data_IF_967269470583
#
_entry.id   IF_967269470583
#
_cell.length_a   1.000
_cell.length_b   1.000
_cell.length_c   1.000
_cell.angle_alpha   90.00
_cell.angle_beta   90.00
_cell.angle_gamma   90.00
#
_symmetry.space_group_name_H-M   'P 1'
#
loop_
_entity.id
_entity.type
_entity.pdbx_description
1 polymer ?
#
# COMPACT_ATOMS: atom_id res chain seq x y z
N UNK A 1 9.08 -14.53 -9.13
CA UNK A 1 8.09 -14.87 -8.19
C UNK A 1 6.67 -13.86 -8.32
N UNK A 2 6.66 -12.59 -8.47
CA UNK A 2 5.89 -11.72 -8.46
C UNK A 2 4.83 -11.83 -9.48
N UNK A 3 6.10 -11.48 -10.80
CA UNK A 3 5.41 -12.14 -12.10
C UNK A 3 4.44 -13.49 -12.10
N UNK A 4 5.62 -14.52 -11.35
CA UNK A 4 4.72 -15.41 -11.65
C UNK A 4 2.98 -15.69 -11.25
N UNK A 5 3.12 -15.15 -9.83
CA UNK A 5 1.71 -14.68 -9.05
C UNK A 5 1.03 -13.99 -10.10
N UNK A 6 1.37 -12.71 -10.88
CA UNK A 6 0.45 -12.54 -11.51
C UNK A 6 -0.02 -12.63 -13.29
N UNK A 7 0.40 -13.67 -13.86
CA UNK A 7 0.73 -14.19 -15.05
C UNK A 7 -0.73 -14.63 -15.26
N UNK A 8 -1.34 -15.09 -14.06
CA UNK A 8 -3.50 -15.61 -14.75
C UNK A 8 -3.94 -14.52 -15.16
N UNK A 9 -4.85 -14.12 -16.02
CA UNK A 9 -5.72 -13.51 -16.40
C UNK A 9 -6.58 -12.75 -15.66
N UNK A 10 -7.14 -13.21 -13.91
CA UNK A 10 -7.65 -13.10 -13.05
C UNK A 10 -6.75 -11.99 -12.16
N UNK A 11 -7.73 -10.99 -11.98
CA UNK A 11 -7.35 -10.36 -10.31
C UNK A 11 -6.75 -10.82 -9.24
N UNK A 12 -5.47 -11.18 -8.80
CA UNK A 12 -5.57 -12.27 -7.89
C UNK A 12 -5.68 -11.48 -6.50
N UNK A 13 -5.63 -10.33 -6.19
CA UNK A 13 -6.18 -9.25 -5.11
C UNK A 13 -7.49 -8.40 -5.59
N UNK A 14 -8.36 -9.15 -6.61
CA UNK A 14 -9.32 -8.36 -6.79
C UNK A 14 -9.37 -7.28 -7.59
N UNK A 15 -10.09 -6.35 -7.81
CA UNK A 15 -10.10 -4.79 -8.83
C UNK A 15 -10.71 -3.95 -7.52
N UNK A 16 -11.32 -4.10 -6.71
CA UNK A 16 -12.02 -3.31 -5.49
C UNK A 16 -10.61 -2.69 -4.70
N UNK A 17 -10.70 -1.15 -4.38
CA UNK A 17 -9.72 -0.73 -3.64
C UNK A 17 -10.08 -1.29 -1.99
N UNK A 18 -8.63 -1.53 -1.65
CA UNK A 18 -8.52 -1.61 0.24
C UNK A 18 -9.51 -1.01 0.97
N UNK A 19 -10.63 -1.39 1.92
CA UNK A 19 -11.61 -0.97 2.66
C UNK A 19 -11.08 -0.05 2.97
N UNK A 20 -10.05 -0.08 4.33
CA UNK A 20 -9.61 0.94 5.10
C UNK A 20 -8.97 2.30 3.64
N UNK A 21 -8.12 2.11 3.02
CA UNK A 21 -8.22 3.36 1.81
C UNK A 21 -9.25 3.84 1.40
N UNK A 22 -10.21 3.24 1.59
CA UNK A 22 -11.53 4.25 0.73
C UNK A 22 -12.50 4.68 2.16
N UNK A 23 -12.10 4.41 3.04
CA UNK A 23 -12.61 5.02 4.42
C UNK A 23 -11.74 6.23 4.77
N UNK A 24 -10.57 6.49 4.17
CA UNK A 24 -9.96 7.36 4.65
C UNK A 24 -9.29 8.24 3.61
N UNK A 25 -10.27 8.28 2.14
CA UNK A 25 -10.09 8.54 0.88
C UNK A 25 -9.77 10.10 1.28
N UNK A 26 -11.06 10.87 2.29
CA UNK A 26 -11.12 12.53 2.17
C UNK A 26 -10.00 12.94 3.10
N UNK A 27 -9.20 12.38 3.74
CA UNK A 27 -8.18 12.61 4.54
C UNK A 27 -6.55 12.99 3.56
N UNK A 28 -6.58 12.36 2.68
CA UNK A 28 -5.78 12.44 1.44
C UNK A 28 -6.03 14.35 1.03
N UNK A 29 -4.83 15.07 1.28
CA UNK A 29 -4.67 16.41 0.26
C UNK A 29 -5.04 15.98 -1.12
N UNK A 30 -5.74 16.57 -2.16
CA UNK A 30 -5.83 16.88 -3.71
C UNK A 30 -4.18 16.76 -4.28
N UNK A 31 -4.21 15.70 -5.23
CA UNK A 31 -2.62 16.06 -5.26
C UNK A 31 -2.10 15.30 -6.67
N UNK A 32 -0.68 14.53 -5.51
CA UNK A 32 0.05 13.20 -5.95
C UNK A 32 0.20 12.31 -5.38
N UNK A 33 -0.28 11.16 -5.68
CA UNK A 33 -0.29 10.28 -5.05
C UNK A 33 0.86 8.73 -5.18
N UNK A 34 1.62 8.54 -4.70
CA UNK A 34 2.43 7.10 -4.77
C UNK A 34 1.86 6.02 -3.87
N UNK A 35 1.54 4.87 -5.44
CA UNK A 35 0.96 3.57 -4.30
C UNK A 35 2.40 2.72 -4.23
N UNK A 36 2.77 2.24 -3.02
CA UNK A 36 4.02 1.35 -3.25
C UNK A 36 3.70 -0.14 -3.01
N UNK A 37 4.44 -0.86 -3.44
CA UNK A 37 3.98 -2.60 -3.79
C UNK A 37 2.47 -2.49 -4.57
N UNK A 38 1.94 -1.62 -5.39
CA UNK A 38 0.55 -1.66 -5.69
C UNK A 38 0.15 -3.26 -6.57
N UNK A 39 0.88 -3.90 -7.29
CA UNK A 39 0.65 -5.11 -7.85
C UNK A 39 -0.10 -4.84 -8.80
N UNK A 40 -1.57 -5.38 -8.96
CA UNK A 40 -2.10 -5.33 -9.61
C UNK A 40 -3.21 -3.80 -10.25
N UNK A 41 -2.86 -2.69 -9.57
CA UNK A 41 -3.53 -1.54 -9.59
C UNK A 41 -5.02 -1.06 -8.69
N UNK A 42 -5.40 -2.45 -8.09
CA UNK A 42 -6.68 -1.73 -7.45
C UNK A 42 -6.72 -0.41 -6.87
N UNK A 43 -6.22 -0.31 -5.58
CA UNK A 43 -5.57 1.10 -5.34
C UNK A 43 -5.52 2.11 -5.86
N UNK A 44 -4.71 2.07 -6.82
CA UNK A 44 -4.08 3.33 -7.74
C UNK A 44 -5.20 3.83 -8.97
N UNK A 45 -5.95 2.57 -9.28
CA UNK A 45 -7.33 3.35 -10.24
C UNK A 45 -8.42 3.22 -9.48
N UNK A 46 -8.16 3.08 -8.13
CA UNK A 46 -9.78 3.96 -7.35
C UNK A 46 -8.94 5.30 -7.12
N UNK A 47 -8.10 5.33 -6.55
CA UNK A 47 -7.61 6.82 -6.58
C UNK A 47 -7.41 7.75 -7.52
N UNK A 48 -7.13 7.34 -8.95
CA UNK A 48 -7.56 7.48 -10.14
C UNK A 48 -8.84 8.38 -10.22
N UNK A 49 -9.84 7.44 -10.20
CA UNK A 49 -10.97 7.81 -10.46
C UNK A 49 -11.66 8.87 -9.37
N UNK A 50 -11.12 8.82 -8.15
CA UNK A 50 -11.16 10.31 -7.19
C UNK A 50 -10.54 11.20 -7.63
N UNK A 51 -9.51 11.66 -8.99
CA UNK A 51 -9.21 12.32 -8.88
C UNK A 51 -7.69 12.72 -8.76
N UNK A 52 -6.76 12.22 -8.33
CA UNK A 52 -5.67 12.15 -7.82
C UNK A 52 -4.84 11.58 -9.07
N UNK A 53 -3.57 12.42 -8.87
CA UNK A 53 -2.43 11.74 -9.97
C UNK A 53 -1.34 10.69 -9.78
N UNK A 54 -1.71 9.85 -9.86
CA UNK A 54 -1.60 8.29 -9.38
C UNK A 54 -0.15 7.87 -9.79
N UNK A 55 0.72 7.44 -9.05
CA UNK A 55 2.19 6.75 -9.63
C UNK A 55 2.15 5.41 -8.49
N UNK A 56 1.96 4.81 -9.51
CA UNK A 56 2.11 2.86 -8.77
C UNK A 56 3.60 2.54 -8.89
N UNK A 57 3.99 1.73 -8.22
CA UNK A 57 5.15 1.50 -7.79
C UNK A 57 5.15 0.03 -7.23
N UNK A 58 5.83 -1.22 -8.18
CA UNK A 58 5.69 -2.70 -8.36
C UNK A 58 7.52 -2.71 -8.40
N UNK A 59 7.68 -4.27 -8.26
CA UNK A 59 8.53 -5.10 -8.50
C UNK A 59 8.46 -5.72 -9.94
N UNK A 60 7.08 -6.45 -9.86
CA UNK A 60 6.14 -6.85 -11.12
C UNK A 60 5.88 -6.14 -12.32
N UNK A 61 6.43 -6.15 -13.06
CA UNK A 61 5.86 -5.55 -14.76
C UNK A 61 4.88 -6.66 -15.16
N UNK A 62 4.78 -7.59 -15.13
CA UNK A 62 3.52 -7.63 -15.22
C UNK A 62 2.29 -7.76 -14.54
N UNK A 63 2.39 -7.13 -13.12
CA UNK A 63 1.10 -6.80 -12.11
C UNK A 63 0.93 -5.21 -12.66
N UNK A 64 2.03 -4.51 -13.20
CA UNK A 64 1.85 -3.18 -13.45
C UNK A 64 1.48 -3.05 -14.91
N UNK A 65 1.27 -4.07 -15.77
CA UNK A 65 0.60 -4.22 -16.82
C UNK A 65 -0.56 -4.58 -16.88
N UNK A 66 -1.03 -5.49 -15.74
CA UNK A 66 -2.92 -5.62 -15.63
C UNK A 66 -2.90 -3.94 -14.77
N UNK A 67 -2.13 -3.26 -14.08
CA UNK A 67 -2.73 -2.26 -13.43
C UNK A 67 -3.10 -1.40 -14.47
N UNK A 68 -2.30 -0.83 -15.40
CA UNK A 68 -2.45 -0.18 -16.40
C UNK A 68 -3.96 -0.66 -17.80
N UNK A 69 -4.15 -1.71 -17.82
CA UNK A 69 -5.05 -2.51 -18.43
C UNK A 69 -6.53 -2.53 -17.55
N UNK A 70 -5.92 -2.37 -16.26
CA UNK A 70 -7.80 -1.94 -15.29
C UNK A 70 -8.09 -0.81 -14.99
N UNK A 71 -6.81 0.73 -15.31
CA UNK A 71 -7.29 1.91 -15.13
C UNK A 71 -8.02 2.15 -17.05
N UNK A 72 -7.71 1.97 -17.48
CA UNK A 72 -7.86 1.70 -18.97
C UNK A 72 -9.08 1.40 -18.95
N UNK A 73 -9.21 0.56 -18.73
CA UNK A 73 -10.93 -0.53 -18.37
C UNK A 73 -12.07 0.73 -17.64
N UNK A 74 -11.59 1.35 -16.85
CA UNK A 74 -12.10 2.45 -15.96
C UNK A 74 -12.25 3.83 -16.41
N UNK A 75 -11.45 3.83 -17.50
CA UNK A 75 -11.45 5.54 -18.11
C UNK A 75 -10.92 6.14 -17.64
N UNK A 76 -9.15 5.52 -16.35
CA UNK A 76 -8.65 6.51 -16.00
C UNK A 76 -7.43 6.38 -16.51
N UNK A 77 -5.87 7.16 -16.09
CA UNK A 77 -4.21 7.05 -16.17
C UNK A 77 -3.50 7.00 -14.37
N UNK A 78 -3.06 6.12 -14.67
CA UNK A 78 -1.82 5.96 -14.11
C UNK A 78 -0.68 6.11 -14.44
N UNK A 79 0.47 6.45 -13.83
CA UNK A 79 1.95 6.61 -13.70
C UNK A 79 2.40 5.24 -13.65
N UNK A 80 3.51 4.30 -13.87
CA UNK A 80 3.73 3.05 -13.32
C UNK A 80 4.87 3.23 -13.73
N UNK A 81 6.06 2.54 -12.46
CA UNK A 81 7.55 2.48 -12.46
C UNK A 81 7.39 1.20 -11.64
N UNK A 82 8.53 -0.05 -12.84
CA UNK A 82 8.76 -1.11 -12.20
C UNK A 82 10.33 -0.46 -11.41
N UNK A 83 10.24 -1.22 -9.97
CA UNK A 83 10.97 -1.13 -8.81
C UNK A 83 10.98 -1.73 -7.80
N UNK A 84 12.35 -2.32 -7.49
CA UNK A 84 12.35 -2.98 -6.18
C UNK A 84 12.31 -1.82 -4.98
N UNK A 85 11.26 -2.28 -3.85
CA UNK A 85 11.51 -0.67 -2.99
C UNK A 85 12.23 -1.05 -2.28
N UNK A 86 13.44 -2.31 -1.80
CA UNK A 86 14.36 -2.07 -1.11
C UNK A 86 15.74 -1.50 -1.32
N UNK A 87 15.42 -1.10 -2.71
CA UNK A 87 16.98 0.30 -3.28
C UNK A 87 16.11 2.00 -3.91
N UNK A 88 14.43 1.85 -3.32
CA UNK A 88 13.60 3.00 -4.36
C UNK A 88 14.02 3.86 -3.59
N UNK A 89 14.08 5.02 -4.15
CA UNK A 89 14.09 6.52 -3.55
C UNK A 89 13.11 7.20 -3.53
N UNK A 90 12.44 7.86 -3.24
CA UNK A 90 10.82 8.60 -3.20
C UNK A 90 11.68 10.08 -3.27
N UNK A 91 10.96 10.55 -4.54
CA UNK A 91 11.32 12.40 -4.40
C UNK A 91 10.76 13.08 -3.27
N UNK A 92 11.85 13.88 -2.55
CA UNK A 92 11.73 14.29 -1.54
C UNK A 92 10.26 15.55 -1.57
N UNK A 93 9.62 15.90 -0.66
CA UNK A 93 8.86 16.69 -0.04
C UNK A 93 7.74 16.74 -1.32
N UNK A 94 7.47 15.72 -2.59
CA UNK A 94 6.86 15.99 -3.49
C UNK A 94 5.49 15.47 -3.64
N UNK A 95 5.13 14.72 -2.60
CA UNK A 95 3.95 13.57 -2.23
C UNK A 95 2.55 14.03 -1.58
N UNK A 96 1.45 14.62 -2.02
CA UNK A 96 0.36 14.56 -1.26
C UNK A 96 -0.01 13.49 -0.04
N UNK A 97 -0.19 12.66 -1.14
CA UNK A 97 -0.77 10.81 -0.45
C UNK A 97 0.50 10.19 -0.58
N UNK A 98 1.06 8.77 0.30
CA UNK A 98 1.51 7.99 0.26
C UNK A 98 0.68 6.33 0.52
N UNK A 99 0.77 5.92 -0.35
CA UNK A 99 -0.47 4.65 0.12
C UNK A 99 0.36 3.66 0.03
N UNK A 100 0.49 2.44 1.53
CA UNK A 100 1.50 1.44 1.74
C UNK A 100 0.16 0.18 1.71
N UNK A 101 -0.59 -0.68 1.35
CA UNK A 101 -1.04 -1.60 1.71
C UNK A 101 -1.04 -3.65 1.33
N UNK A 102 -0.73 -4.03 2.32
CA UNK A 102 -0.16 -5.06 2.72
C UNK A 102 0.75 -4.86 1.53
N UNK A 103 1.75 -4.35 1.89
CA UNK A 103 2.89 -3.97 1.71
C UNK A 103 4.48 -4.47 2.26
N UNK A 104 3.86 -6.13 2.28
CA UNK A 104 4.78 -6.59 2.91
C UNK A 104 6.59 -7.01 2.43
N UNK A 105 7.41 -6.95 3.42
CA UNK A 105 8.87 -7.19 2.95
C UNK A 105 9.43 -7.54 4.15
N UNK A 106 11.09 -7.77 3.89
CA UNK A 106 12.03 -7.63 4.82
C UNK A 106 12.44 -6.54 5.58
N UNK A 107 13.00 -6.77 7.08
CA UNK A 107 12.80 -5.53 7.42
C UNK A 107 13.67 -4.33 6.77
N UNK A 108 14.38 -5.34 6.55
CA UNK A 108 15.74 -3.81 6.04
C UNK A 108 14.54 -3.04 4.92
N UNK A 109 14.41 -3.20 3.55
CA UNK A 109 13.30 -3.14 2.52
C UNK A 109 12.79 -2.16 3.10
N UNK A 110 11.77 -2.78 4.39
CA UNK A 110 10.87 -1.86 5.15
C UNK A 110 11.14 -0.85 5.90
N UNK A 111 12.39 -1.14 6.54
CA UNK A 111 12.82 0.30 6.93
C UNK A 111 13.05 1.80 6.54
N UNK A 112 13.80 0.66 5.20
CA UNK A 112 14.23 2.10 3.91
C UNK A 112 13.57 2.77 3.40
N UNK A 113 12.18 1.64 2.99
CA UNK A 113 11.58 2.51 2.17
C UNK A 113 10.17 3.15 3.30
N UNK A 114 10.05 2.73 4.42
CA UNK A 114 9.38 3.93 5.57
C UNK A 114 9.86 4.96 5.44
N UNK A 115 11.37 5.20 5.88
CA UNK A 115 12.16 6.50 6.32
C UNK A 115 11.91 7.53 4.45
N UNK A 116 12.06 6.53 3.46
CA UNK A 116 11.70 7.07 2.33
C UNK A 116 10.34 7.95 2.60
N UNK A 117 9.57 7.29 2.62
CA UNK A 117 8.10 7.93 2.83
C UNK A 117 8.06 9.16 3.62
N UNK A 118 8.65 9.12 4.71
CA UNK A 118 8.72 10.17 5.80
C UNK A 118 9.38 11.72 4.56
N UNK A 119 10.67 11.32 4.18
CA UNK A 119 10.99 12.28 3.37
C UNK A 119 9.97 12.58 2.10
N UNK A 120 9.50 11.71 1.52
CA UNK A 120 8.83 11.89 -0.10
C UNK A 120 7.44 12.84 0.42
N UNK A 121 6.90 12.24 1.63
CA UNK A 121 5.45 13.66 1.70
C UNK A 121 5.55 14.73 1.76
N UNK A 122 5.20 15.71 1.54
CA UNK A 122 5.28 16.77 1.68
C UNK A 122 4.71 17.54 3.11
N UNK A 123 5.33 18.81 3.62
CA UNK A 123 4.62 18.70 4.81
C UNK A 123 2.54 18.85 4.45
N UNK A 124 1.92 18.55 5.62
CA UNK A 124 0.34 18.39 5.42
C UNK A 124 0.22 17.00 4.80
N UNK A 125 0.80 16.51 3.75
CA UNK A 125 0.94 15.36 3.41
C UNK A 125 0.66 13.77 4.35
N UNK A 126 0.07 12.88 3.71
CA UNK A 126 -0.65 11.40 4.66
C UNK A 126 0.36 10.26 3.97
N UNK A 127 0.30 9.44 5.09
CA UNK A 127 0.54 8.27 4.63
C UNK A 127 -0.70 7.52 5.21
N UNK A 128 -1.16 6.63 4.04
CA UNK A 128 -2.52 5.70 4.30
C UNK A 128 -1.82 4.61 4.27
N UNK A 129 -1.79 3.56 5.56
CA UNK A 129 -0.87 1.65 5.44
C UNK A 129 -1.91 1.31 6.36
N UNK A 130 -2.07 0.03 5.67
CA UNK A 130 -2.35 -1.60 6.43
C UNK A 130 -1.35 -2.41 5.61
N UNK A 131 -1.28 -2.83 7.46
CA UNK A 131 -0.14 -4.14 6.65
C UNK A 131 -1.06 -5.57 7.84
N UNK A 132 -0.89 -6.63 7.80
CA UNK A 132 -0.91 -7.56 8.89
C UNK A 132 0.33 -7.76 10.03
N UNK A 133 -0.60 -7.81 10.80
CA UNK A 133 0.83 -7.99 12.06
C UNK A 133 0.49 -9.33 12.25
N UNK A 134 1.81 -9.52 13.56
CA UNK A 134 1.80 -10.85 13.86
C UNK A 134 1.13 -12.16 14.54
N UNK A 135 -0.27 -11.88 14.74
CA UNK A 135 -1.35 -12.26 15.53
C UNK A 135 -1.81 -12.90 14.00
N UNK A 136 -1.46 -12.54 12.81
CA UNK A 136 -2.21 -12.77 11.27
C UNK A 136 -1.71 -14.71 11.19
N UNK A 137 -0.95 -14.87 11.86
CA UNK A 137 -0.07 -16.27 11.59
C UNK A 137 -1.00 -17.37 12.29
N UNK A 138 -2.08 -16.71 13.09
CA UNK A 138 -3.12 -17.69 13.69
C UNK A 138 -3.88 -18.14 12.70
N UNK A 139 -4.36 -17.37 11.96
CA UNK A 139 -5.86 -16.85 10.91
C UNK A 139 -5.77 -17.97 9.51
N UNK A 140 -4.33 -18.31 8.94
CA UNK A 140 -3.88 -18.46 7.91
C UNK A 140 -4.70 -18.59 6.90
N UNK A 141 -5.14 -17.05 6.54
CA UNK A 141 -6.00 -16.22 6.07
C UNK A 141 -5.68 -15.08 5.19
N UNK A 142 -3.59 -15.68 4.45
CA UNK A 142 -3.09 -14.68 3.89
C UNK A 142 -2.27 -13.83 4.58
N UNK A 143 -1.02 -13.27 3.99
CA UNK A 143 -0.17 -12.36 4.51
C UNK A 143 1.37 -13.44 4.42
N UNK A 144 2.49 -12.52 5.23
CA UNK A 144 3.95 -13.10 4.80
C UNK A 144 3.67 -14.58 5.68
N UNK A 145 4.48 -15.18 5.69
CA UNK A 145 4.62 -16.61 5.80
C UNK A 145 5.51 -16.39 7.56
N UNK A 146 5.88 -15.24 7.84
CA UNK A 146 6.48 -14.99 8.89
C UNK A 146 6.49 -13.68 10.15
N UNK A 147 6.56 -13.37 11.45
CA UNK A 147 6.12 -12.12 11.97
C UNK A 147 7.40 -11.49 11.34
N UNK A 148 8.02 -11.53 11.06
CA UNK A 148 9.50 -10.51 11.37
C UNK A 148 9.22 -9.91 9.60
N UNK A 149 7.95 -9.84 8.83
CA UNK A 149 7.96 -9.49 8.00
C UNK A 149 6.65 -8.68 7.50
N UNK A 150 6.04 -9.25 9.16
CA UNK A 150 4.52 -8.01 9.73
C UNK A 150 5.12 -6.53 10.14
N UNK A 151 3.96 -5.84 10.58
CA UNK A 151 4.07 -4.81 11.14
C UNK A 151 3.54 -4.62 12.65
N UNK A 152 3.54 -4.15 13.48
CA UNK A 152 3.00 -3.50 14.58
C UNK A 152 3.00 -1.90 15.00
N UNK A 153 2.40 -1.65 15.60
CA UNK A 153 2.26 0.03 16.22
C UNK A 153 3.33 0.28 16.76
N UNK A 154 3.95 -0.62 17.40
CA UNK A 154 5.53 0.16 17.76
C UNK A 154 6.36 0.56 17.43
N UNK A 155 6.90 -0.93 16.31
CA UNK A 155 7.47 -1.11 15.14
C UNK A 155 7.69 -0.19 14.06
N UNK A 156 5.84 0.70 13.97
CA UNK A 156 5.57 1.62 13.10
C UNK A 156 5.80 3.17 13.61
N UNK A 157 5.73 3.36 14.92
CA UNK A 157 5.92 4.48 15.51
C UNK A 157 7.53 4.71 15.23
N UNK A 158 8.45 3.97 15.29
CA UNK A 158 9.90 3.84 15.48
C UNK A 158 9.75 4.21 13.89
N UNK A 159 9.91 3.33 12.77
CA UNK A 159 9.87 3.10 11.23
C UNK A 159 9.24 4.72 10.74
N UNK A 160 8.28 5.42 11.10
CA UNK A 160 7.83 6.42 10.78
C UNK A 160 7.99 7.72 11.73
N UNK A 161 8.96 7.85 12.18
CA UNK A 161 9.34 8.77 13.36
C UNK A 161 9.87 10.19 12.13
N UNK A 162 8.54 10.95 12.69
CA UNK A 162 8.78 12.22 12.15
C UNK A 162 6.97 12.38 11.84
N UNK A 163 6.45 11.74 11.45
CA UNK A 163 4.82 11.54 11.08
C UNK A 163 3.96 11.62 12.07
N UNK A 164 3.17 12.62 11.91
CA UNK A 164 2.26 12.39 13.45
C UNK A 164 0.96 11.34 13.21
N UNK A 165 0.64 11.26 14.00
CA UNK A 165 -0.37 9.18 13.84
C UNK A 165 -1.60 10.01 14.13
N UNK A 166 -2.80 10.26 12.99
CA UNK A 166 -3.87 11.14 13.26
C UNK A 166 -4.84 9.16 13.67
N UNK A 167 -4.51 8.82 12.82
CA UNK A 167 -5.08 6.90 13.64
C UNK A 167 -4.21 5.91 13.62
N UNK A 168 -4.19 5.17 14.89
CA UNK A 168 -3.32 3.83 14.93
C UNK A 168 -3.94 3.14 15.66
N UNK A 169 -4.21 2.21 14.93
CA UNK A 169 -5.17 0.90 15.55
C UNK A 169 -4.87 -0.60 15.08
N UNK A 170 -4.71 -1.47 15.69
CA UNK A 170 -4.95 -2.65 15.62
C UNK A 170 -6.01 -3.04 15.69
N UNK A 171 -6.29 -3.96 14.83
CA UNK A 171 -7.82 -4.92 14.78
C UNK A 171 -7.75 -6.11 14.09
N UNK A 172 -8.71 -7.01 14.35
CA UNK A 172 -9.20 -7.83 13.89
C UNK A 172 -10.27 -7.86 12.74
N UNK A 173 -10.23 -8.05 11.33
CA UNK A 173 -11.57 -7.28 10.65
C UNK A 173 -11.94 -8.40 9.66
N UNK A 174 -12.96 -8.70 8.63
CA UNK A 174 -13.20 -9.72 7.84
C UNK A 174 -12.59 -8.45 6.60
N UNK A 175 -11.76 -10.02 5.71
CA UNK A 175 -10.72 -8.89 4.57
C UNK A 175 -11.30 -9.83 3.01
N UNK A 176 -12.23 -9.15 2.46
CA UNK A 176 -12.63 -9.76 1.02
C UNK A 176 -11.92 -8.89 0.25
N UNK A 177 -10.85 -9.12 -0.50
CA UNK A 177 -9.90 -8.34 -1.18
C UNK A 177 -9.37 -9.55 -2.03
N UNK A 178 -9.88 -10.16 -3.02
CA UNK A 178 -10.01 -11.30 -3.83
C UNK A 178 -9.42 -12.64 -3.33
N UNK A 179 -8.86 -13.94 -4.29
CA UNK A 179 -8.90 -15.02 -3.62
C UNK A 179 -7.83 -15.38 -2.52
N UNK A 180 -6.99 -14.11 -2.65
CA UNK A 180 -5.82 -14.66 -1.93
C UNK A 180 -5.76 -13.37 -0.35
N UNK A 181 -6.29 -12.94 -0.59
CA UNK A 181 -6.77 -12.22 0.70
C UNK A 181 -8.41 -12.28 1.15
N UNK A 182 -8.45 -13.43 1.63
CA UNK A 182 -10.30 -13.32 1.97
C UNK A 182 -10.23 -13.99 3.63
N UNK A 183 -11.58 -13.42 4.57
CA UNK A 183 -11.80 -13.87 5.78
C UNK A 183 -10.52 -13.25 6.66
N UNK A 184 -10.94 -13.67 7.89
CA UNK A 184 -10.42 -12.63 9.15
C UNK A 184 -8.72 -12.54 9.24
N UNK A 185 -8.72 -11.31 8.98
CA UNK A 185 -7.52 -10.78 8.89
C UNK A 185 -7.08 -10.00 10.48
N UNK A 186 -5.99 -10.09 11.11
CA UNK A 186 -5.16 -9.50 12.05
C UNK A 186 -4.71 -8.13 11.40
N UNK A 187 -4.98 -6.87 11.66
CA UNK A 187 -4.08 -5.80 10.73
C UNK A 187 -4.01 -4.89 11.57
N UNK A 188 -2.85 -3.74 11.44
CA UNK A 188 -2.48 -2.51 11.85
C UNK A 188 -2.90 -1.85 10.79
N UNK A 189 -3.88 -0.56 11.10
CA UNK A 189 -3.74 0.80 10.43
C UNK A 189 -3.46 1.82 10.94
N UNK A 190 -2.71 2.49 9.70
CA UNK A 190 -1.93 3.82 10.15
C UNK A 190 -2.61 4.69 9.42
N UNK A 191 -3.47 6.21 10.14
CA UNK A 191 -3.32 7.21 8.86
C UNK A 191 -2.14 8.65 9.92
N UNK A 192 -1.46 8.62 9.15
CA UNK A 192 -0.21 9.42 9.77
C UNK A 192 -0.14 10.65 8.69
N UNK A 193 0.51 12.09 9.11
CA UNK A 193 0.90 13.29 8.26
C UNK A 193 2.02 14.29 8.74
N UNK A 194 3.05 14.26 7.89
CA UNK A 194 3.53 14.66 7.85
C UNK A 194 3.68 16.19 7.99
N UNK A 195 4.06 16.94 9.30
CA UNK A 195 4.41 18.13 9.86
C UNK A 195 4.28 19.36 9.01
#
# INVERSE_FOLDING_TARGET
>A
MWDERYLGEDYVYGTAPNDFLRDQIERIPAGRVLCLAEGEGRNAVFLAEQGFHVTAVDQSAVGLDKARRLATSRGVEIDTVVADLAGFSIEPDAWDGIVSIFAHMPPTARRHIHRETVHGLRPGGVLVLEAYRPAQLQYKTGGPPTAEMMMDLSGLRIELAGLEFELATETVREIHEGPLHHGRGAVVQVLARKP
#
